data_IF_325264838293
#
_entry.id   IF_325264838293
#
_cell.length_a   1.000
_cell.length_b   1.000
_cell.length_c   1.000
_cell.angle_alpha   90.00
_cell.angle_beta   90.00
_cell.angle_gamma   90.00
#
_symmetry.space_group_name_H-M   'P 1'
#
loop_
_entity.id
_entity.type
_entity.pdbx_description
1 polymer ?
#
# COMPACT_ATOMS: atom_id res chain seq x y z
N UNK A 1 1.52 -8.45 -8.19
CA UNK A 1 0.94 -7.23 -8.57
C UNK A 1 1.17 -6.97 -10.22
N UNK A 2 0.29 -6.73 -11.32
CA UNK A 2 0.62 -5.93 -12.53
C UNK A 2 -0.28 -5.08 -12.66
N UNK A 3 0.92 -3.65 -13.02
CA UNK A 3 -0.43 -2.74 -13.53
C UNK A 3 -0.84 -2.86 -14.37
N UNK A 4 -1.74 -1.58 -15.18
CA UNK A 4 -2.80 -1.88 -16.58
C UNK A 4 -1.49 -1.98 -17.98
N UNK A 5 -0.37 -1.39 -17.93
CA UNK A 5 0.69 -2.19 -18.74
C UNK A 5 1.26 -3.14 -19.13
N UNK A 6 0.66 -4.26 -17.54
CA UNK A 6 1.38 -5.33 -17.28
C UNK A 6 2.86 -5.72 -17.11
N UNK A 7 3.28 -4.83 -16.19
CA UNK A 7 4.65 -4.21 -15.09
C UNK A 7 4.52 -4.86 -14.17
N UNK A 8 5.25 -5.52 -13.61
CA UNK A 8 5.02 -5.95 -12.40
C UNK A 8 5.33 -5.31 -11.09
N UNK A 9 4.67 -4.51 -10.53
CA UNK A 9 4.50 -3.57 -9.52
C UNK A 9 5.12 -4.12 -8.16
N UNK A 10 4.76 -5.34 -7.55
CA UNK A 10 5.12 -5.89 -6.24
C UNK A 10 4.59 -7.41 -6.77
N UNK A 11 5.63 -7.87 -6.45
CA UNK A 11 5.88 -9.63 -6.61
C UNK A 11 6.30 -10.28 -4.74
N UNK A 12 5.43 -11.61 -4.78
CA UNK A 12 5.44 -11.86 -3.28
C UNK A 12 7.00 -13.00 -3.58
N UNK A 13 6.67 -13.72 -4.65
CA UNK A 13 7.89 -14.31 -4.68
C UNK A 13 9.53 -13.70 -5.06
N UNK A 14 9.37 -12.09 -4.98
CA UNK A 14 10.73 -11.37 -5.59
C UNK A 14 11.13 -10.63 -4.47
N UNK A 15 9.76 -9.69 -3.81
CA UNK A 15 10.18 -8.60 -3.07
C UNK A 15 9.95 -8.60 -1.13
N UNK A 16 9.22 -9.75 -1.09
CA UNK A 16 8.82 -10.39 0.42
C UNK A 16 9.10 -11.41 0.67
N UNK A 17 9.40 -12.62 -0.19
CA UNK A 17 10.07 -14.23 -0.11
C UNK A 17 9.56 -14.76 0.49
N UNK A 18 7.96 -14.30 0.91
CA UNK A 18 7.14 -15.19 2.21
C UNK A 18 5.75 -15.01 1.72
N UNK A 19 4.82 -15.87 1.45
CA UNK A 19 3.63 -15.94 1.09
C UNK A 19 2.33 -15.03 1.94
N UNK A 20 1.91 -14.11 1.57
CA UNK A 20 1.14 -13.06 2.36
C UNK A 20 0.23 -14.24 3.26
N UNK A 21 0.06 -13.78 4.46
CA UNK A 21 -1.05 -14.42 5.06
C UNK A 21 -1.81 -13.51 5.62
N UNK A 22 -3.26 -14.02 5.27
CA UNK A 22 -4.66 -12.71 5.71
C UNK A 22 -5.87 -13.84 6.08
N UNK A 23 -6.52 -12.99 6.88
CA UNK A 23 -7.82 -13.72 7.76
C UNK A 23 -8.72 -13.93 6.79
N UNK A 24 -9.09 -14.63 5.88
CA UNK A 24 -10.40 -14.19 5.91
C UNK A 24 -11.49 -13.38 6.18
N UNK A 25 -12.19 -12.47 6.04
CA UNK A 25 -13.14 -11.95 6.59
C UNK A 25 -13.01 -10.98 7.30
N UNK A 26 -11.27 -10.44 6.95
CA UNK A 26 -10.89 -9.40 7.88
C UNK A 26 -11.19 -7.40 7.34
N UNK A 27 -11.39 -8.08 5.94
CA UNK A 27 -11.80 -6.92 5.37
C UNK A 27 -13.19 -6.38 5.00
N UNK A 28 -14.49 -6.87 6.08
CA UNK A 28 -15.59 -6.17 6.42
C UNK A 28 -14.99 -5.36 7.68
N UNK A 29 -13.72 -6.12 8.63
CA UNK A 29 -13.45 -5.48 9.71
C UNK A 29 -12.76 -4.56 9.72
N UNK A 30 -11.83 -4.57 8.55
CA UNK A 30 -10.92 -2.80 8.55
C UNK A 30 -11.56 -2.27 7.13
N UNK A 31 -12.99 -1.95 6.87
CA UNK A 31 -13.45 -1.37 6.02
C UNK A 31 -12.64 -0.65 4.84
N UNK A 32 -11.83 -1.77 4.40
CA UNK A 32 -10.90 -1.64 2.88
C UNK A 32 -11.42 -2.42 1.97
N UNK A 33 -11.83 -1.74 0.72
CA UNK A 33 -12.31 -2.64 -0.40
C UNK A 33 -11.69 -3.92 -1.10
N UNK A 34 -9.91 -3.41 -0.83
CA UNK A 34 -8.89 -4.23 -1.39
C UNK A 34 -9.19 -5.52 -0.48
N UNK A 35 -9.42 -5.96 0.64
CA UNK A 35 -9.81 -7.11 1.47
C UNK A 35 -10.26 -7.93 1.10
N UNK A 36 -11.56 -7.23 1.08
CA UNK A 36 -13.08 -7.85 0.48
C UNK A 36 -13.37 -8.29 -1.15
N UNK A 37 -12.62 -7.74 -1.92
CA UNK A 37 -12.66 -7.90 -2.97
C UNK A 37 -11.37 -9.50 -2.62
N UNK A 38 -10.53 -9.61 -2.03
CA UNK A 38 -9.77 -10.92 -1.50
C UNK A 38 -10.28 -11.65 -0.84
N UNK A 39 -11.09 -11.23 -0.03
CA UNK A 39 -12.48 -12.38 0.51
C UNK A 39 -13.15 -12.99 0.03
N UNK A 40 -13.74 -12.61 -1.00
CA UNK A 40 -14.96 -12.67 -2.58
C UNK A 40 -14.20 -13.62 -2.98
N UNK A 41 -12.84 -13.12 -3.65
CA UNK A 41 -12.00 -13.89 -4.79
C UNK A 41 -11.54 -15.38 -4.14
N UNK A 42 -11.05 -15.57 -2.74
CA UNK A 42 -10.67 -16.60 -1.95
C UNK A 42 -11.87 -17.70 -1.58
N UNK A 43 -12.90 -17.42 -1.07
CA UNK A 43 -14.06 -18.11 -0.89
C UNK A 43 -14.55 -18.84 -2.07
N UNK A 44 -14.42 -20.05 -1.97
CA UNK A 44 -14.30 -21.33 -2.50
C UNK A 44 -13.41 -21.96 -3.55
N UNK A 45 -12.01 -21.23 -3.53
CA UNK A 45 -10.97 -21.52 -3.92
C UNK A 45 -10.71 -22.99 -3.33
N UNK A 46 -9.56 -24.16 -4.23
CA UNK A 46 -9.70 -24.68 -3.55
C UNK A 46 -7.59 -24.26 -3.39
N UNK A 47 -6.82 -24.95 -2.26
CA UNK A 47 -5.70 -24.81 -1.76
C UNK A 47 -4.97 -25.25 -3.55
N UNK A 48 -4.29 -24.39 -3.84
CA UNK A 48 -3.38 -24.74 -5.35
C UNK A 48 -4.25 -24.26 -6.17
N UNK A 49 -5.40 -23.04 -6.68
CA UNK A 49 -5.95 -22.90 -7.23
C UNK A 49 -5.65 -21.35 -7.35
N UNK A 50 -5.44 -20.55 -8.61
CA UNK A 50 -4.92 -19.26 -8.75
C UNK A 50 -5.99 -18.51 -9.51
N UNK A 51 -6.53 -17.25 -8.47
CA UNK A 51 -7.37 -16.47 -8.98
C UNK A 51 -7.21 -14.98 -9.54
N UNK A 52 -7.36 -14.36 -10.32
CA UNK A 52 -6.83 -12.78 -10.80
C UNK A 52 -8.12 -12.02 -10.43
N UNK A 53 -7.75 -10.87 -9.44
CA UNK A 53 -8.96 -9.76 -9.29
C UNK A 53 -8.18 -8.62 -9.85
N UNK A 54 -9.25 -7.32 -10.03
CA UNK A 54 -9.17 -6.35 -9.95
C UNK A 54 -9.44 -5.32 -8.78
N UNK A 55 -7.74 -4.93 -8.39
CA UNK A 55 -7.79 -3.91 -7.39
C UNK A 55 -7.64 -2.30 -7.36
N UNK A 56 -7.63 -1.30 -6.83
CA UNK A 56 -6.89 0.07 -6.93
C UNK A 56 -6.23 0.16 -5.86
N UNK A 57 -5.28 1.01 -5.68
CA UNK A 57 -4.59 0.90 -4.84
C UNK A 57 -4.86 2.62 -3.79
N UNK A 58 -6.50 2.37 -3.48
CA UNK A 58 -6.99 3.12 -2.64
C UNK A 58 -7.21 4.42 -3.70
N UNK A 59 -8.21 5.60 -3.34
CA UNK A 59 -8.37 6.71 -3.74
C UNK A 59 -6.73 8.17 -3.86
N UNK A 60 -6.89 8.72 -4.86
CA UNK A 60 -5.65 9.70 -4.59
C UNK A 60 -6.44 10.74 -4.08
N UNK A 61 -5.88 11.32 -2.95
CA UNK A 61 -6.54 12.46 -1.47
C UNK A 61 -5.30 13.18 -2.17
N UNK A 62 -6.22 14.46 -2.34
CA UNK A 62 -5.53 16.02 -2.71
C UNK A 62 -5.33 16.25 -1.05
N UNK A 63 -5.49 15.80 -0.15
CA UNK A 63 -5.21 15.87 1.34
C UNK A 63 -4.07 15.54 2.21
N UNK A 64 -3.29 14.80 0.69
CA UNK A 64 -2.42 13.90 0.64
C UNK A 64 -1.12 14.64 -0.21
N UNK A 65 -1.64 15.60 -0.41
CA UNK A 65 -0.82 16.63 -1.38
C UNK A 65 -0.23 17.80 -0.62
N UNK A 66 0.53 18.15 0.03
CA UNK A 66 1.17 19.34 0.83
C UNK A 66 2.09 20.44 -0.07
N UNK A 67 1.54 21.46 0.01
CA UNK A 67 2.74 22.81 -0.54
C UNK A 67 3.24 23.06 0.78
N UNK A 68 4.47 22.78 0.89
CA UNK A 68 5.50 23.17 1.50
C UNK A 68 5.78 24.61 1.66
N UNK A 69 6.28 25.73 2.32
CA UNK A 69 6.45 26.60 2.64
C UNK A 69 8.65 26.02 2.28
N UNK A 70 9.05 27.04 1.55
CA UNK A 70 10.64 26.18 1.64
C UNK A 70 11.20 26.89 2.95
N UNK A 71 10.87 27.71 3.83
CA UNK A 71 11.34 28.22 4.82
C UNK A 71 10.99 27.23 5.74
N UNK A 72 9.87 26.02 5.71
CA UNK A 72 9.74 25.32 6.76
C UNK A 72 10.75 23.83 6.92
N UNK A 73 11.04 23.77 8.45
CA UNK A 73 11.81 23.17 9.18
C UNK A 73 12.20 21.51 8.15
N UNK A 74 10.87 21.01 7.50
CA UNK A 74 10.84 19.53 6.72
C UNK A 74 11.92 19.99 5.42
N UNK A 75 11.46 21.17 5.02
CA UNK A 75 11.98 21.57 3.27
C UNK A 75 13.75 21.60 3.83
N UNK A 76 13.86 22.00 4.50
CA UNK A 76 15.61 22.28 5.07
C UNK A 76 16.43 21.19 5.67
N UNK A 77 15.55 20.24 6.31
CA UNK A 77 16.09 18.99 6.51
C UNK A 77 16.41 18.03 5.25
N UNK A 78 15.21 18.19 4.03
CA UNK A 78 15.39 17.11 3.24
C UNK A 78 16.35 17.99 2.40
N UNK A 79 16.72 19.33 2.23
CA UNK A 79 17.19 20.02 1.45
C UNK A 79 19.05 19.88 1.66
N UNK A 80 19.05 19.13 3.34
CA UNK A 80 20.04 18.95 4.22
C UNK A 80 20.80 17.69 3.73
N UNK A 81 19.81 16.61 3.38
CA UNK A 81 19.94 15.20 3.40
C UNK A 81 20.02 15.29 1.60
N UNK A 82 19.75 15.76 0.72
CA UNK A 82 19.57 15.42 -0.43
C UNK A 82 20.92 16.32 -1.30
N UNK A 83 21.17 17.13 -0.47
CA UNK A 83 22.54 18.28 -0.66
C UNK A 83 23.72 17.91 -1.80
N UNK A 84 24.01 16.57 -1.71
CA UNK A 84 25.40 15.68 -1.62
C UNK A 84 24.78 15.07 -2.99
N UNK A 85 23.39 14.59 -3.22
CA UNK A 85 22.91 13.77 -4.43
C UNK A 85 22.60 14.88 -5.61
N UNK A 86 23.12 16.22 -5.77
CA UNK A 86 22.06 17.10 -6.26
C UNK A 86 21.12 18.01 -6.00
N UNK A 87 20.39 18.10 -4.52
CA UNK A 87 19.69 18.79 -4.10
C UNK A 87 18.26 18.14 -4.00
N UNK A 88 17.39 18.88 -3.90
CA UNK A 88 15.41 18.48 -4.33
C UNK A 88 15.57 19.08 -5.78
N UNK A 89 14.84 17.94 -6.18
CA UNK A 89 13.98 18.23 -8.00
C UNK A 89 13.16 17.64 -7.98
N UNK A 90 12.14 17.68 -8.82
CA UNK A 90 10.65 17.20 -9.78
C UNK A 90 11.24 15.96 -9.73
N UNK A 91 10.19 15.21 -9.31
CA UNK A 91 10.57 13.83 -9.55
C UNK A 91 11.43 13.09 -8.45
N UNK A 92 11.86 13.76 -7.40
CA UNK A 92 12.84 12.60 -6.27
C UNK A 92 11.87 12.21 -5.22
N UNK A 93 12.08 11.21 -5.57
CA UNK A 93 11.35 10.46 -3.72
C UNK A 93 11.92 11.25 -2.45
N UNK A 94 11.30 11.52 -1.61
CA UNK A 94 11.77 11.56 -0.31
C UNK A 94 11.21 11.04 0.84
N UNK A 95 12.01 10.77 2.21
CA UNK A 95 11.14 10.11 3.25
C UNK A 95 11.48 11.58 4.18
N UNK A 96 9.82 11.55 4.45
CA UNK A 96 9.51 13.05 5.59
C UNK A 96 9.85 12.33 6.28
N UNK A 97 9.81 13.22 7.71
CA UNK A 97 10.39 13.34 9.49
C UNK A 97 9.63 12.10 9.74
N UNK A 98 8.02 12.12 9.03
CA UNK A 98 7.27 10.87 10.00
C UNK A 98 7.57 9.32 9.23
N UNK A 99 8.41 9.47 8.58
CA UNK A 99 8.82 7.95 8.14
C UNK A 99 8.06 7.46 6.50
N UNK A 100 6.77 8.47 6.50
CA UNK A 100 6.49 8.64 5.36
C UNK A 100 7.23 8.73 3.72
N UNK A 101 6.83 7.96 2.70
CA UNK A 101 7.35 8.54 1.26
C UNK A 101 6.81 9.50 0.84
N UNK A 102 7.38 10.52 -0.11
CA UNK A 102 6.89 11.33 -0.78
C UNK A 102 7.28 11.74 -1.97
N UNK A 103 6.69 12.29 -3.01
CA UNK A 103 6.93 12.33 -4.51
C UNK A 103 7.00 14.01 -4.49
N UNK A 104 8.27 14.60 -4.69
CA UNK A 104 8.33 16.32 -5.06
C UNK A 104 7.72 16.25 -6.22
N UNK A 105 6.86 17.08 -6.66
CA UNK A 105 6.01 17.29 -8.03
C UNK A 105 6.79 18.26 -8.98
N UNK A 106 6.85 19.54 -7.69
CA UNK A 106 7.66 20.80 -8.05
C UNK A 106 7.73 21.36 -7.10
N UNK A 107 8.97 22.18 -7.54
CA UNK A 107 10.04 22.93 -6.65
C UNK A 107 9.86 24.73 -7.22
N UNK A 108 8.99 25.18 -6.39
CA UNK A 108 9.47 26.75 -6.53
C UNK A 108 9.97 27.07 -5.97
N UNK A 109 10.51 28.78 -5.62
CA UNK A 109 11.23 29.58 -4.90
C UNK A 109 10.75 30.12 -3.50
N UNK A 110 9.15 29.61 -3.50
CA UNK A 110 8.29 30.00 -1.96
C UNK A 110 8.32 28.78 -1.53
N UNK A 111 7.70 27.69 -2.07
CA UNK A 111 6.92 26.60 -2.02
C UNK A 111 7.50 25.56 -2.83
N UNK A 112 7.48 23.86 -2.04
CA UNK A 112 7.64 22.62 -2.59
C UNK A 112 6.27 21.55 -2.42
N UNK A 113 6.19 21.59 -3.61
CA UNK A 113 4.84 20.56 -3.88
C UNK A 113 5.17 19.25 -3.21
N UNK A 114 5.21 18.32 -2.00
CA UNK A 114 5.12 16.97 -2.08
C UNK A 114 3.41 15.80 -2.09
N UNK A 115 3.58 15.14 -2.84
CA UNK A 115 2.50 14.10 -2.76
C UNK A 115 3.04 12.94 -2.30
N UNK A 116 2.41 12.53 -1.07
CA UNK A 116 2.27 11.65 -0.32
C UNK A 116 1.59 10.60 -0.40
N UNK A 117 0.76 10.74 -1.45
CA UNK A 117 0.00 9.49 -2.00
C UNK A 117 0.90 8.29 -1.91
N UNK A 118 -0.15 7.47 -1.68
CA UNK A 118 0.83 6.14 -2.62
C UNK A 118 1.00 5.52 -4.13
N UNK A 119 2.32 5.20 -3.98
CA UNK A 119 2.49 5.40 -5.28
C UNK A 119 1.53 4.30 -6.13
N UNK A 120 1.03 4.05 -5.89
CA UNK A 120 -0.53 2.94 -6.41
C UNK A 120 -2.06 3.67 -6.44
N UNK A 121 -1.54 4.89 -5.39
CA UNK A 121 -3.20 5.66 -5.48
C UNK A 121 -3.45 6.48 -7.05
N UNK A 122 -4.85 5.70 -7.19
CA UNK A 122 -5.82 6.44 -8.32
C UNK A 122 -5.35 5.47 -9.41
N UNK A 123 -4.51 4.54 -9.32
CA UNK A 123 -4.73 3.04 -10.20
C UNK A 123 -4.72 1.76 -9.81
N UNK A 124 -5.72 1.27 -11.12
CA UNK A 124 -6.27 -0.05 -11.41
C UNK A 124 -4.96 -1.09 -11.25
N UNK A 125 -5.04 -2.05 -10.90
CA UNK A 125 -3.68 -2.96 -10.73
C UNK A 125 -4.57 -3.86 -10.99
N UNK A 126 -3.72 -5.39 -11.46
CA UNK A 126 -4.54 -6.74 -11.24
C UNK A 126 -3.66 -7.39 -10.35
N UNK A 127 -4.33 -8.32 -9.25
CA UNK A 127 -3.66 -9.11 -8.20
C UNK A 127 -3.86 -10.61 -8.67
N UNK A 128 -2.86 -10.82 -9.06
CA UNK A 128 -2.65 -12.83 -9.07
C UNK A 128 -2.83 -12.86 -8.17
N UNK A 129 -3.02 -14.33 -7.15
CA UNK A 129 -3.31 -14.67 -6.01
C UNK A 129 -3.32 -16.20 -6.30
N UNK A 130 -2.43 -16.81 -5.39
CA UNK A 130 -2.38 -18.20 -5.80
C UNK A 130 -2.33 -18.73 -4.07
N UNK A 131 -3.70 -19.84 -3.32
CA UNK A 131 -4.28 -20.08 -2.51
C UNK A 131 -3.11 -21.00 -1.99
N UNK A 132 -2.01 -20.85 -1.24
CA UNK A 132 -0.94 -21.72 -1.16
C UNK A 132 -0.99 -22.78 -0.02
N UNK A 133 -1.98 -22.25 1.10
CA UNK A 133 -2.23 -22.58 2.99
C UNK A 133 -3.63 -22.55 2.85
N UNK A 134 -4.40 -22.33 3.56
CA UNK A 134 -5.08 -22.44 4.64
C UNK A 134 -5.08 -23.05 5.71
N UNK A 135 -4.63 -22.30 6.80
CA UNK A 135 -4.82 -22.92 8.01
C UNK A 135 -6.25 -21.96 8.71
N UNK A 136 -6.70 -22.92 9.29
CA UNK A 136 -7.59 -23.18 9.92
C UNK A 136 -7.65 -22.49 11.39
N UNK A 137 -8.16 -21.29 11.91
CA UNK A 137 -7.85 -21.15 13.07
C UNK A 137 -8.08 -21.56 13.72
N UNK A 138 -6.75 -22.40 14.49
CA UNK A 138 -6.83 -23.00 15.86
C UNK A 138 -8.24 -23.29 16.61
N UNK A 139 -9.22 -23.99 16.12
CA UNK A 139 -10.58 -24.00 16.69
C UNK A 139 -10.14 -24.18 18.05
N UNK A 140 -9.98 -23.26 19.15
CA UNK A 140 -10.55 -22.97 20.53
C UNK A 140 -11.64 -23.44 20.71
N UNK A 141 -11.74 -24.99 21.11
CA UNK A 141 -13.06 -25.53 21.48
C UNK A 141 -13.38 -24.35 22.87
N UNK A 142 -15.01 -24.97 22.78
CA UNK A 142 -15.73 -24.30 23.85
C UNK A 142 -15.91 -22.45 24.23
N UNK A 143 -17.02 -22.17 23.89
CA UNK A 143 -17.68 -21.06 24.80
C UNK A 143 -19.53 -21.64 24.57
N UNK A 144 -19.96 -22.78 24.87
CA UNK A 144 -20.79 -22.97 25.96
C UNK A 144 -20.08 -22.14 27.18
N UNK A 145 -20.60 -21.10 27.47
CA UNK A 145 -21.18 -20.40 28.70
C UNK A 145 -22.78 -20.46 29.00
N UNK A 146 -23.06 -21.27 29.32
CA UNK A 146 -24.27 -21.27 30.47
C UNK A 146 -24.00 -20.85 31.73
N UNK A 147 -24.72 -20.13 32.35
CA UNK A 147 -24.03 -20.04 33.63
C UNK A 147 -25.02 -19.23 34.38
N UNK A 148 -26.21 -19.82 35.23
CA UNK A 148 -27.28 -19.50 36.60
C UNK A 148 -28.50 -18.88 35.79
#
# INVERSE_FOLDING_TARGET
>A
MRDEDGKVLQSSETDLGEPLSFEVGAGDMMGNRLFQGFDEAVRGMAVGQTTVLEASGGEWKRELLFAVPRDHPEVARLEGRYKNQGGLAPGLVVELANGAMAVILDISETEVKLDANNMLAGKTFTIELELVSIDAPATEDAATTATA
#
